data_IF_090119833831
#
_entry.id   IF_090119833831
#
_cell.length_a   1.000
_cell.length_b   1.000
_cell.length_c   1.000
_cell.angle_alpha   90.00
_cell.angle_beta   90.00
_cell.angle_gamma   90.00
#
_symmetry.space_group_name_H-M   'P 1'
#
loop_
_entity.id
_entity.type
_entity.pdbx_description
1 polymer ?
#
# COMPACT_ATOMS: atom_id res chain seq x y z
N UNK A 1 7.96 -2.29 10.71
CA UNK A 1 8.02 -1.11 10.49
C UNK A 1 9.28 0.01 11.99
N UNK A 2 9.24 -0.57 12.95
CA UNK A 2 10.48 -0.47 13.47
C UNK A 2 11.68 -0.22 13.14
N UNK A 3 11.81 -1.43 12.30
CA UNK A 3 12.94 -1.45 11.49
C UNK A 3 13.27 -0.65 10.45
N UNK A 4 12.76 0.01 9.98
CA UNK A 4 12.64 1.54 9.02
C UNK A 4 12.51 2.70 9.64
N UNK A 5 12.79 2.58 11.55
CA UNK A 5 12.31 3.47 11.93
C UNK A 5 11.26 4.45 12.19
N UNK A 6 9.80 3.49 11.62
CA UNK A 6 8.87 4.42 11.77
C UNK A 6 8.11 3.49 13.26
N UNK A 7 7.42 4.54 14.04
CA UNK A 7 6.79 3.71 14.86
C UNK A 7 5.30 3.54 14.93
N UNK A 8 4.67 2.36 14.99
CA UNK A 8 3.15 1.86 14.58
C UNK A 8 2.41 1.87 15.69
N UNK A 9 1.20 2.39 15.23
CA UNK A 9 0.09 2.12 15.96
C UNK A 9 -1.49 1.40 15.83
N UNK A 10 -1.91 0.42 16.39
CA UNK A 10 -2.98 -0.37 15.55
C UNK A 10 -4.17 -0.07 16.26
N UNK A 11 -4.88 1.32 16.01
CA UNK A 11 -6.12 1.56 16.11
C UNK A 11 -7.30 1.04 15.06
N UNK A 12 -8.49 0.46 16.00
CA UNK A 12 -9.27 -0.43 14.95
C UNK A 12 -10.94 0.12 15.72
N UNK A 13 -10.84 0.58 16.96
CA UNK A 13 -11.89 1.06 18.30
C UNK A 13 -12.66 2.38 17.35
N UNK A 14 -13.57 2.38 16.88
CA UNK A 14 -14.64 3.36 16.83
C UNK A 14 -14.06 4.59 17.93
N UNK A 15 -14.22 4.27 19.31
CA UNK A 15 -14.45 5.59 20.07
C UNK A 15 -13.00 5.91 20.24
N UNK A 16 -11.77 5.29 19.71
CA UNK A 16 -10.41 5.82 19.81
C UNK A 16 -9.54 6.70 18.62
N UNK A 17 -10.79 5.93 17.52
CA UNK A 17 -9.65 5.99 16.39
C UNK A 17 -9.52 7.71 15.65
N UNK A 18 -10.12 8.31 15.90
CA UNK A 18 -9.89 9.90 15.93
C UNK A 18 -9.21 10.53 16.93
N UNK A 19 -8.96 10.18 17.79
CA UNK A 19 -8.02 10.41 18.64
C UNK A 19 -6.19 10.05 18.43
N UNK A 20 -6.23 8.94 18.02
CA UNK A 20 -4.99 8.52 17.49
C UNK A 20 -4.45 9.17 16.25
N UNK A 21 -5.27 9.39 15.20
CA UNK A 21 -4.99 9.72 14.16
C UNK A 21 -4.39 10.73 14.37
N UNK A 22 -5.04 11.79 15.57
CA UNK A 22 -4.66 13.37 15.67
C UNK A 22 -3.49 13.30 16.15
N UNK A 23 -2.01 12.18 17.09
CA UNK A 23 -1.29 12.33 16.90
C UNK A 23 -0.42 11.83 16.10
N UNK A 24 -1.00 11.02 15.02
CA UNK A 24 -0.13 10.45 13.98
C UNK A 24 0.18 11.03 13.06
N UNK A 25 1.41 10.66 11.87
CA UNK A 25 2.29 11.41 10.77
C UNK A 25 1.31 11.00 9.44
N UNK A 26 1.22 9.48 9.87
CA UNK A 26 0.35 8.94 8.42
C UNK A 26 -0.66 8.26 8.68
N UNK A 27 -1.74 7.62 7.72
CA UNK A 27 -2.63 6.90 8.34
C UNK A 27 -2.23 5.79 6.67
N UNK A 28 -2.66 4.03 7.91
CA UNK A 28 -2.42 3.58 6.62
C UNK A 28 -3.94 2.77 6.71
N UNK A 29 -4.95 2.63 5.20
CA UNK A 29 -6.59 1.73 5.57
C UNK A 29 -6.08 0.83 4.98
N UNK A 30 -5.90 -0.41 5.32
CA UNK A 30 -6.00 -1.76 5.18
C UNK A 30 -7.01 -2.47 5.35
N UNK A 31 -7.48 -3.34 4.16
CA UNK A 31 -9.26 -3.76 4.35
C UNK A 31 -8.55 -5.53 4.51
N UNK A 32 -7.53 -6.16 4.84
CA UNK A 32 -7.11 -7.40 4.56
C UNK A 32 -7.93 -8.09 5.89
N UNK A 33 -8.63 -7.84 6.73
CA UNK A 33 -9.21 -8.30 7.69
C UNK A 33 -10.54 -7.61 8.36
N UNK A 34 -11.08 -6.65 7.41
CA UNK A 34 -12.06 -5.71 6.75
C UNK A 34 -13.68 -6.90 7.76
N UNK A 35 -14.09 -5.94 9.19
CA UNK A 35 -15.44 -6.15 9.02
C UNK A 35 -16.76 -4.90 9.30
N UNK A 36 -17.40 -4.64 9.84
CA UNK A 36 -18.81 -3.84 9.62
C UNK A 36 -17.99 -2.16 10.64
N UNK A 37 -17.65 -3.36 11.84
CA UNK A 37 -17.10 -2.21 12.84
C UNK A 37 -16.03 -1.62 12.61
N UNK A 38 -14.84 -2.18 11.89
CA UNK A 38 -13.54 -2.06 11.04
C UNK A 38 -13.63 -1.16 10.00
N UNK A 39 -14.46 -0.72 9.16
CA UNK A 39 -14.92 -0.35 8.16
C UNK A 39 -15.38 1.09 8.41
N UNK A 40 -16.31 0.80 9.84
CA UNK A 40 -16.65 2.19 10.68
C UNK A 40 -15.43 3.22 11.07
N UNK A 41 -14.60 2.06 11.47
CA UNK A 41 -13.44 2.90 12.12
C UNK A 41 -12.66 3.53 11.13
N UNK A 42 -12.41 2.73 10.11
CA UNK A 42 -11.39 3.11 8.95
C UNK A 42 -12.50 4.79 8.04
N UNK A 43 -13.79 4.71 8.16
CA UNK A 43 -14.30 5.98 7.88
C UNK A 43 -13.80 7.14 8.55
N UNK A 44 -13.97 7.04 9.72
CA UNK A 44 -13.61 8.32 10.58
C UNK A 44 -12.20 8.57 10.71
N UNK A 45 -10.89 7.18 10.79
CA UNK A 45 -10.09 7.78 10.58
C UNK A 45 -9.85 8.39 9.76
N UNK A 46 -10.05 7.90 8.07
CA UNK A 46 -9.99 8.55 6.89
C UNK A 46 -9.89 10.25 7.02
N UNK A 47 -11.99 10.56 7.72
CA UNK A 47 -12.24 11.57 7.50
C UNK A 47 -11.21 12.59 8.84
N UNK A 48 -10.99 12.39 9.73
CA UNK A 48 -10.50 12.63 10.54
C UNK A 48 -8.62 13.25 10.35
N UNK A 49 -8.18 12.24 9.52
CA UNK A 49 -6.62 12.36 8.36
C UNK A 49 -6.96 13.44 7.50
N UNK A 50 -8.00 13.57 6.43
CA UNK A 50 -8.20 14.39 5.28
C UNK A 50 -8.44 16.06 6.34
N UNK A 51 -9.22 16.15 7.54
CA UNK A 51 -8.99 17.22 8.06
C UNK A 51 -7.96 17.99 8.55
N UNK A 52 -7.05 16.62 9.27
CA UNK A 52 -5.43 17.51 9.90
C UNK A 52 -4.75 17.58 8.48
N UNK A 53 -4.98 17.13 7.24
CA UNK A 53 -3.68 16.70 5.84
C UNK A 53 -3.10 15.92 6.22
N UNK A 54 -3.25 14.93 7.22
CA UNK A 54 -2.40 14.09 7.38
C UNK A 54 -2.34 13.19 6.11
N UNK A 55 -1.57 12.25 5.50
CA UNK A 55 -1.27 11.34 4.76
C UNK A 55 -1.73 10.00 4.44
N UNK A 56 -2.88 10.08 3.93
CA UNK A 56 -3.06 8.67 4.04
C UNK A 56 -3.04 7.34 2.49
N UNK A 57 -2.82 6.18 3.13
CA UNK A 57 -2.49 5.09 1.67
C UNK A 57 -3.41 4.63 1.97
N UNK A 58 -4.39 3.31 1.12
CA UNK A 58 -5.04 2.53 0.99
C UNK A 58 -4.23 1.40 0.41
N UNK A 59 -4.73 0.46 0.87
CA UNK A 59 -3.68 -0.88 0.71
C UNK A 59 -5.49 -1.76 0.42
N UNK A 60 -6.22 -1.78 -0.72
CA UNK A 60 -7.18 -2.48 -0.46
C UNK A 60 -7.37 -3.87 -0.73
N UNK A 61 -6.97 -4.92 0.04
CA UNK A 61 -6.27 -6.09 0.07
C UNK A 61 -7.71 -7.22 -0.42
N UNK A 62 -7.59 -7.54 -1.41
CA UNK A 62 -8.55 -8.48 -2.15
C UNK A 62 -10.06 -8.07 -1.93
N UNK A 63 -9.66 -6.83 -2.65
CA UNK A 63 -11.04 -6.05 -3.07
C UNK A 63 -11.80 -6.28 -4.06
N UNK A 64 -10.71 -7.68 -5.09
CA UNK A 64 -11.73 -8.05 -5.76
C UNK A 64 -12.75 -9.35 -5.70
N UNK A 65 -12.57 -9.73 -4.25
CA UNK A 65 -12.73 -11.28 -3.93
C UNK A 65 -14.31 -10.98 -3.62
N UNK A 66 -14.83 -9.90 -2.79
CA UNK A 66 -15.94 -10.23 -2.35
C UNK A 66 -16.79 -8.75 -2.63
N UNK A 67 -18.17 -8.56 -2.80
CA UNK A 67 -19.13 -7.88 -3.23
C UNK A 67 -19.08 -6.45 -2.06
N UNK A 68 -18.42 -6.68 -0.99
CA UNK A 68 -18.42 -6.41 0.57
C UNK A 68 -17.72 -5.07 0.69
N UNK A 69 -16.11 -6.36 -0.19
CA UNK A 69 -14.94 -5.15 -0.12
C UNK A 69 -15.12 -4.43 -1.43
N UNK A 70 -15.32 -4.45 -2.26
CA UNK A 70 -15.73 -3.65 -3.47
C UNK A 70 -16.54 -2.55 -3.05
N UNK A 71 -17.40 -2.62 -2.66
CA UNK A 71 -18.28 -1.88 -1.53
C UNK A 71 -18.14 -0.65 -0.97
N UNK A 72 -17.22 -1.37 0.25
CA UNK A 72 -16.27 -0.55 1.01
C UNK A 72 -15.31 0.65 0.10
N UNK A 73 -14.42 -0.58 -0.71
CA UNK A 73 -13.19 0.12 -1.33
C UNK A 73 -14.19 1.55 -1.83
N UNK A 74 -15.13 1.40 -2.60
CA UNK A 74 -15.80 2.39 -3.58
C UNK A 74 -16.56 3.34 -2.82
N UNK A 75 -16.54 3.01 -1.58
CA UNK A 75 -17.29 3.85 -0.06
C UNK A 75 -16.03 4.86 0.27
N UNK A 76 -14.97 4.17 0.31
CA UNK A 76 -14.13 5.07 1.20
C UNK A 76 -13.21 5.86 -0.12
N UNK A 77 -12.81 5.59 -0.91
CA UNK A 77 -13.02 6.33 -2.88
C UNK A 77 -13.80 7.37 -2.86
N UNK A 78 -14.71 7.64 -2.13
CA UNK A 78 -15.73 8.20 -2.61
C UNK A 78 -15.65 10.08 -1.72
N UNK A 79 -15.18 9.29 -0.17
CA UNK A 79 -15.67 10.39 0.68
C UNK A 79 -14.01 10.48 1.40
N UNK A 80 -12.77 9.69 1.04
CA UNK A 80 -11.78 10.15 1.75
C UNK A 80 -10.93 10.18 0.39
N UNK A 81 -9.74 11.56 0.58
CA UNK A 81 -8.63 11.36 -0.30
C UNK A 81 -7.96 11.02 0.20
N UNK A 82 -6.60 10.21 -0.94
CA UNK A 82 -5.94 9.27 -0.40
C UNK A 82 -4.74 10.04 -1.32
N UNK A 83 -3.38 9.59 0.00
CA UNK A 83 -2.83 10.37 -1.33
C UNK A 83 -1.99 9.08 -1.87
N UNK A 84 -2.04 7.96 -1.42
CA UNK A 84 -1.38 6.76 -2.39
C UNK A 84 -2.52 5.37 -2.56
N UNK A 85 -3.05 4.86 -3.25
CA UNK A 85 -3.39 3.50 -3.41
C UNK A 85 -2.17 2.66 -4.14
N UNK A 86 -2.01 1.57 -2.86
CA UNK A 86 -1.00 0.31 -2.80
C UNK A 86 -1.64 -0.71 -3.49
N UNK A 87 -1.93 -1.39 -4.82
CA UNK A 87 -2.66 -2.99 -5.29
C UNK A 87 -1.28 -4.06 -5.60
N UNK A 88 -2.29 -4.70 -5.98
CA UNK A 88 -1.27 -5.69 -7.33
C UNK A 88 -2.27 -5.12 -8.11
N UNK A 89 -2.16 -6.07 -9.75
CA UNK A 89 -2.65 -5.73 -10.62
C UNK A 89 -4.24 -6.46 -10.55
N UNK A 90 -4.20 -7.65 -9.94
CA UNK A 90 -5.76 -7.90 -9.87
C UNK A 90 -6.81 -6.60 -8.85
N UNK A 91 -6.34 -6.33 -7.95
CA UNK A 91 -6.94 -5.06 -7.27
C UNK A 91 -7.15 -3.97 -8.06
N UNK A 92 -6.31 -4.02 -8.81
CA UNK A 92 -6.18 -2.36 -9.52
C UNK A 92 -6.97 -3.20 -10.59
N UNK A 93 -7.28 -3.62 -11.25
CA UNK A 93 -8.72 -3.88 -12.16
C UNK A 93 -9.87 -4.21 -11.34
N UNK A 94 -9.93 -4.74 -10.02
CA UNK A 94 -11.71 -4.71 -9.59
C UNK A 94 -11.10 -2.90 -9.02
N UNK A 95 -10.58 -2.19 -8.77
CA UNK A 95 -11.27 -1.49 -8.75
C UNK A 95 -11.51 -0.15 -9.71
N UNK A 96 -10.83 -0.29 -10.75
CA UNK A 96 -11.19 0.16 -12.03
C UNK A 96 -12.32 -0.54 -12.38
N UNK A 97 -12.87 -1.61 -12.00
CA UNK A 97 -14.50 -2.31 -12.56
C UNK A 97 -13.80 -3.23 -13.94
N UNK A 98 -12.98 -3.18 -14.54
CA UNK A 98 -12.48 -3.87 -15.35
C UNK A 98 -12.36 -5.14 -15.29
N UNK A 99 -12.70 -6.67 -15.99
CA UNK A 99 -12.99 -7.78 -15.68
C UNK A 99 -11.25 -8.67 -15.17
N UNK A 100 -11.17 -9.40 -14.35
CA UNK A 100 -9.68 -10.15 -13.55
C UNK A 100 -10.58 -11.28 -13.13
N UNK A 101 -10.17 -12.13 -13.61
CA UNK A 101 -9.92 -13.93 -12.87
C UNK A 101 -9.39 -14.01 -11.57
N UNK A 102 -9.62 -13.72 -10.59
CA UNK A 102 -9.01 -13.56 -9.12
C UNK A 102 -8.88 -15.02 -8.64
N UNK A 103 -7.68 -15.26 -8.23
CA UNK A 103 -7.29 -16.69 -7.07
C UNK A 103 -7.37 -16.38 -5.75
N UNK A 104 -9.05 -16.14 -5.20
CA UNK A 104 -8.97 -15.47 -3.77
C UNK A 104 -8.13 -14.07 -3.64
N UNK A 105 -7.41 -13.72 -2.58
CA UNK A 105 -6.51 -12.56 -2.09
C UNK A 105 -5.58 -12.65 -3.08
N UNK A 106 -5.26 -13.85 -3.92
CA UNK A 106 -3.69 -13.81 -4.80
C UNK A 106 -4.37 -12.86 -6.02
N UNK A 107 -3.03 -12.65 -7.08
CA UNK A 107 -3.41 -12.32 -7.93
C UNK A 107 -3.76 -13.20 -8.78
N UNK A 108 -4.67 -13.07 -9.69
CA UNK A 108 -5.12 -14.16 -10.41
C UNK A 108 -4.45 -14.12 -12.33
N UNK A 109 -4.93 -14.14 -12.56
CA UNK A 109 -4.74 -14.28 -14.59
C UNK A 109 -5.61 -13.22 -15.01
N UNK A 110 -5.22 -12.54 -16.02
CA UNK A 110 -5.97 -11.26 -16.44
C UNK A 110 -5.10 -10.59 -17.36
N UNK A 111 -5.56 -9.97 -18.53
CA UNK A 111 -5.14 -8.73 -19.33
C UNK A 111 -5.42 -7.01 -19.31
N UNK A 112 -4.66 -6.92 -18.29
CA UNK A 112 -5.05 -5.20 -18.46
C UNK A 112 -3.70 -4.82 -18.78
N UNK A 113 -3.83 -3.40 -19.41
CA UNK A 113 -2.82 -2.42 -19.90
C UNK A 113 -2.47 -1.59 -18.25
N UNK A 114 -1.36 -2.33 -17.49
CA UNK A 114 -1.31 -2.15 -16.22
C UNK A 114 -1.27 -0.42 -16.11
N UNK A 115 -0.20 0.48 -17.08
CA UNK A 115 -0.08 1.70 -16.88
C UNK A 115 -1.35 2.26 -17.27
N UNK A 116 -2.46 1.95 -18.08
CA UNK A 116 -3.16 2.97 -18.79
C UNK A 116 -4.40 2.98 -17.76
N UNK A 117 -4.90 1.86 -16.72
CA UNK A 117 -5.40 1.69 -15.73
C UNK A 117 -5.04 2.60 -14.69
N UNK A 118 -3.74 2.35 -14.00
CA UNK A 118 -3.20 3.01 -12.75
C UNK A 118 -3.44 4.39 -13.09
N UNK A 119 -2.81 5.16 -14.24
CA UNK A 119 -2.55 6.63 -14.39
C UNK A 119 -4.39 7.24 -14.23
N UNK A 120 -5.14 6.45 -15.32
CA UNK A 120 -6.64 6.65 -15.44
C UNK A 120 -7.22 6.73 -13.73
N UNK A 121 -6.74 5.95 -12.94
CA UNK A 121 -7.05 5.47 -11.43
C UNK A 121 -6.56 6.45 -10.27
N UNK A 122 -5.42 7.01 -10.93
CA UNK A 122 -4.44 8.14 -10.39
C UNK A 122 -5.18 9.85 -10.54
N UNK A 123 -5.24 9.53 -11.77
CA UNK A 123 -6.05 10.86 -12.17
C UNK A 123 -7.29 11.28 -11.94
N UNK A 124 -8.04 9.94 -11.86
CA UNK A 124 -9.26 10.04 -10.80
C UNK A 124 -9.61 10.52 -9.82
N UNK A 125 -8.69 9.98 -9.04
CA UNK A 125 -8.43 9.99 -7.55
C UNK A 125 -7.78 11.20 -6.85
N UNK A 126 -6.74 11.86 -7.78
CA UNK A 126 -5.97 12.97 -7.21
C UNK A 126 -5.01 12.07 -6.43
N UNK A 127 -4.23 10.79 -6.55
CA UNK A 127 -3.23 10.33 -5.78
C UNK A 127 -2.48 9.48 -6.59
N UNK A 128 -0.85 9.30 -5.95
CA UNK A 128 -0.13 8.26 -6.73
C UNK A 128 -0.97 6.88 -6.53
N UNK A 129 -0.56 6.27 -8.00
CA UNK A 129 -0.99 4.65 -7.65
C UNK A 129 0.71 3.69 -7.96
N UNK A 130 0.59 3.01 -6.54
CA UNK A 130 1.70 2.08 -6.93
C UNK A 130 0.93 0.34 -7.40
N UNK A 131 1.04 -0.61 -8.49
CA UNK A 131 0.97 -1.80 -8.59
C UNK A 131 2.24 -2.25 -8.47
N UNK A 132 2.01 -2.81 -7.58
CA UNK A 132 2.94 -4.10 -7.49
C UNK A 132 2.91 -5.59 -8.24
N UNK A 133 3.95 -5.77 -8.75
CA UNK A 133 4.56 -7.06 -9.37
C UNK A 133 5.77 -7.64 -9.83
N UNK A 134 6.31 -8.50 -10.66
CA UNK A 134 7.45 -8.42 -11.28
C UNK A 134 8.29 -7.30 -11.26
N UNK A 135 7.87 -6.33 -12.04
CA UNK A 135 7.88 -5.27 -11.87
C UNK A 135 6.77 -4.48 -11.31
N UNK A 136 7.28 -3.27 -10.11
CA UNK A 136 6.72 -2.75 -9.73
C UNK A 136 6.48 -1.33 -10.73
N UNK A 137 5.01 -0.69 -10.57
CA UNK A 137 4.56 0.61 -11.65
C UNK A 137 4.46 1.45 -10.60
N UNK A 138 4.76 2.75 -10.48
CA UNK A 138 4.34 3.80 -9.77
C UNK A 138 4.26 5.06 -11.15
N UNK A 139 2.71 5.57 -10.74
CA UNK A 139 2.62 6.67 -11.18
C UNK A 139 1.59 7.73 -10.72
N UNK A 140 1.79 8.95 -11.09
CA UNK A 140 0.53 10.04 -9.86
C UNK A 140 -0.10 10.87 -11.60
N UNK A 141 -0.09 9.80 -12.18
CA UNK A 141 -1.13 10.12 -13.31
C UNK A 141 -0.43 10.62 -14.53
N UNK A 142 0.51 11.59 -14.58
CA UNK A 142 1.47 12.18 -15.50
C UNK A 142 2.77 11.51 -15.59
N UNK A 143 3.27 11.35 -14.30
CA UNK A 143 4.62 10.45 -14.71
C UNK A 143 5.09 8.72 -14.12
N UNK A 144 5.72 8.19 -15.09
CA UNK A 144 5.42 7.02 -14.24
C UNK A 144 6.85 6.55 -14.30
N UNK A 145 7.09 5.34 -13.32
CA UNK A 145 8.46 4.76 -13.51
C UNK A 145 7.94 3.07 -12.97
N UNK A 146 9.10 2.28 -13.57
CA UNK A 146 9.02 1.04 -13.40
C UNK A 146 10.19 0.69 -12.62
N UNK A 147 10.13 -0.42 -11.44
CA UNK A 147 11.04 -0.21 -10.34
C UNK A 147 11.37 -2.06 -10.44
N UNK A 148 12.37 -2.86 -10.93
CA UNK A 148 12.47 -3.83 -11.11
C UNK A 148 13.14 -4.52 -9.80
N UNK A 149 13.17 -5.53 -9.41
CA UNK A 149 14.16 -6.20 -8.45
C UNK A 149 13.24 -7.34 -7.60
N UNK A 150 13.50 -7.57 -6.39
CA UNK A 150 13.13 -8.66 -5.74
C UNK A 150 13.03 -9.95 -6.33
N UNK A 151 12.41 -11.02 -5.34
CA UNK A 151 12.93 -12.14 -5.81
C UNK A 151 10.72 -12.78 -5.64
N UNK A 152 10.50 -13.76 -6.25
CA UNK A 152 9.32 -14.51 -5.91
C UNK A 152 9.21 -14.48 -4.47
N UNK A 153 10.38 -15.49 -4.09
CA UNK A 153 10.53 -15.65 -2.88
C UNK A 153 9.48 -15.00 -1.59
N UNK A 154 9.14 -13.37 -2.21
CA UNK A 154 8.59 -12.66 -1.08
C UNK A 154 7.06 -13.06 -1.50
N UNK A 155 6.71 -13.07 -2.20
CA UNK A 155 5.12 -13.39 -2.62
C UNK A 155 4.73 -14.92 -1.61
N UNK A 156 6.07 -15.81 -1.37
CA UNK A 156 5.42 -16.93 -0.11
C UNK A 156 5.08 -16.65 1.31
N UNK A 157 5.67 -15.26 1.56
CA UNK A 157 5.06 -14.86 3.02
C UNK A 157 3.91 -13.81 3.22
N UNK A 158 3.02 -14.18 3.84
CA UNK A 158 1.86 -13.31 3.77
C UNK A 158 2.14 -12.33 4.87
N UNK A 159 1.98 -11.05 4.28
CA UNK A 159 1.90 -9.18 4.29
C UNK A 159 2.97 -8.59 3.86
N UNK A 160 3.76 -9.07 3.39
CA UNK A 160 4.84 -8.53 2.53
C UNK A 160 4.19 -7.48 1.95
N UNK A 161 3.33 -7.48 0.87
CA UNK A 161 2.46 -6.33 0.63
C UNK A 161 2.44 -5.23 1.79
N UNK A 162 1.31 -6.11 2.39
CA UNK A 162 1.12 -4.75 3.61
C UNK A 162 1.72 -4.18 4.19
N UNK A 163 3.27 -4.87 4.45
CA UNK A 163 4.35 -4.27 4.34
C UNK A 163 4.82 -2.87 3.89
N UNK A 164 4.64 -3.31 2.53
CA UNK A 164 5.09 -2.34 1.49
C UNK A 164 3.86 -0.90 1.74
N UNK A 165 3.11 -1.36 2.29
CA UNK A 165 1.68 -0.19 2.19
C UNK A 165 2.70 0.66 3.51
N UNK A 166 2.32 -0.03 4.64
CA UNK A 166 2.89 0.13 6.16
C UNK A 166 4.21 1.57 5.82
N UNK A 167 5.54 0.70 5.09
CA UNK A 167 6.47 1.94 5.19
C UNK A 167 5.96 3.10 3.50
N UNK A 168 5.40 2.68 2.75
CA UNK A 168 5.04 4.21 2.30
C UNK A 168 4.42 5.04 2.49
N UNK A 169 3.42 4.23 3.97
CA UNK A 169 2.77 5.45 4.54
C UNK A 169 3.84 6.52 5.48
N UNK A 170 4.90 5.44 6.25
CA UNK A 170 5.73 6.03 7.04
C UNK A 170 6.67 7.41 6.04
N UNK A 171 7.10 6.72 4.59
CA UNK A 171 7.85 7.71 3.49
C UNK A 171 6.99 8.48 3.47
N UNK A 172 5.66 8.67 3.47
CA UNK A 172 4.95 10.12 2.95
C UNK A 172 4.82 10.95 4.21
N UNK A 173 4.56 10.45 5.51
CA UNK A 173 4.97 11.26 6.22
C UNK A 173 6.32 12.03 6.63
N UNK A 174 7.61 11.27 6.19
CA UNK A 174 8.88 12.02 6.21
C UNK A 174 8.75 13.30 5.46
N UNK A 175 7.89 13.26 4.71
CA UNK A 175 7.47 14.79 4.44
C UNK A 175 8.70 15.07 2.91
N UNK A 176 8.59 16.78 2.58
CA UNK A 176 9.28 16.76 1.17
C UNK A 176 8.69 17.59 0.37
N UNK A 177 9.55 18.07 -1.02
CA UNK A 177 9.07 18.33 -2.02
C UNK A 177 8.52 17.90 -2.91
N UNK A 178 9.49 16.51 -2.84
CA UNK A 178 8.99 15.05 -4.04
C UNK A 178 8.60 14.15 -3.66
N UNK A 179 7.02 13.68 -3.01
CA UNK A 179 6.84 12.81 -2.61
C UNK A 179 6.79 11.43 -3.58
N UNK A 180 7.07 12.01 -5.23
CA UNK A 180 7.05 10.54 -6.04
C UNK A 180 8.50 10.29 -5.66
N UNK A 181 9.45 10.96 -5.52
CA UNK A 181 10.81 10.70 -5.66
C UNK A 181 11.34 9.75 -4.03
N UNK A 182 10.67 9.76 -3.18
CA UNK A 182 10.54 9.38 -1.94
C UNK A 182 9.91 8.21 -2.03
N UNK A 183 8.80 7.83 -2.36
CA UNK A 183 7.99 6.74 -2.97
C UNK A 183 8.93 5.93 -3.79
N UNK A 184 9.53 6.02 -5.04
CA UNK A 184 10.49 5.65 -5.70
C UNK A 184 11.49 4.91 -4.72
N UNK A 185 12.21 5.56 -4.30
CA UNK A 185 13.51 5.47 -2.89
C UNK A 185 12.47 4.12 -2.40
N UNK A 186 11.86 4.09 -1.52
CA UNK A 186 11.18 3.24 -0.91
C UNK A 186 11.04 1.84 -1.60
N UNK A 187 10.35 1.70 -2.77
CA UNK A 187 10.17 1.21 -3.72
C UNK A 187 11.39 0.48 -4.12
N UNK A 188 12.47 0.76 -4.59
CA UNK A 188 13.80 0.11 -4.41
C UNK A 188 14.59 -0.69 -3.84
N UNK A 189 14.69 0.14 -2.31
CA UNK A 189 15.12 -0.10 -1.26
C UNK A 189 14.38 -1.71 -0.64
N UNK A 190 12.86 -1.84 -0.78
CA UNK A 190 11.56 -2.93 -0.28
C UNK A 190 12.23 -3.74 -1.55
N UNK A 191 12.59 -3.70 -3.00
CA UNK A 191 12.93 -4.60 -3.85
C UNK A 191 14.18 -4.69 -3.33
N UNK A 192 15.08 -4.34 -3.50
CA UNK A 192 16.76 -4.77 -3.28
C UNK A 192 17.17 -5.71 -1.70
N UNK A 193 16.20 -4.92 -0.83
CA UNK A 193 15.80 -6.05 0.47
C UNK A 193 15.42 -7.57 0.46
N UNK A 194 14.18 -7.48 -0.52
CA UNK A 194 13.72 -8.80 -1.21
C UNK A 194 14.76 -9.65 -1.91
N UNK A 195 16.29 -9.12 -2.29
CA UNK A 195 17.06 -9.97 -3.27
C UNK A 195 17.71 -10.67 -3.02
N UNK A 196 17.67 -11.24 -1.76
CA UNK A 196 18.07 -12.60 -0.79
C UNK A 196 18.36 -13.33 -1.62
N UNK A 197 19.76 -13.92 -1.11
CA UNK A 197 20.46 -15.25 -1.96
C UNK A 197 19.92 -16.47 -0.99
N UNK A 198 18.67 -16.88 -0.76
CA UNK A 198 18.07 -18.12 0.58
C UNK A 198 17.19 -19.04 -0.80
N UNK A 199 16.82 -19.97 0.06
CA UNK A 199 15.58 -21.22 -0.75
C UNK A 199 14.50 -21.06 0.23
N UNK A 200 14.69 -20.70 1.47
CA UNK A 200 13.67 -20.98 2.50
C UNK A 200 13.28 -19.99 2.92
N UNK A 201 11.64 -19.69 2.95
CA UNK A 201 10.74 -18.79 3.50
C UNK A 201 11.48 -17.90 4.58
N UNK A 202 11.77 -18.97 5.33
CA UNK A 202 12.23 -18.39 6.98
C UNK A 202 13.55 -17.73 6.65
N UNK A 203 14.56 -18.01 6.37
CA UNK A 203 15.50 -16.96 6.29
C UNK A 203 15.49 -16.28 5.58
N UNK A 204 14.70 -16.25 4.13
CA UNK A 204 13.86 -14.82 3.43
C UNK A 204 13.75 -13.68 4.36
N UNK A 205 12.83 -14.10 5.18
CA UNK A 205 11.76 -13.11 6.20
C UNK A 205 12.99 -12.39 7.22
N UNK A 206 13.66 -13.33 7.63
CA UNK A 206 14.83 -12.98 8.67
C UNK A 206 15.85 -11.95 7.99
N UNK A 207 16.51 -11.97 6.83
CA UNK A 207 17.59 -11.58 5.99
C UNK A 207 16.73 -10.65 5.47
N UNK A 208 15.42 -10.20 4.91
CA UNK A 208 14.66 -9.19 4.14
C UNK A 208 14.47 -8.35 5.28
N UNK A 209 13.99 -8.52 6.87
CA UNK A 209 13.90 -7.56 7.69
C UNK A 209 15.29 -6.83 7.88
N UNK A 210 16.65 -7.57 8.06
CA UNK A 210 17.47 -7.23 8.70
C UNK A 210 18.26 -5.74 7.26
N UNK A 211 17.97 -6.47 6.10
CA UNK A 211 18.24 -5.83 4.99
C UNK A 211 17.29 -4.22 5.00
N UNK A 212 15.98 -4.44 5.31
CA UNK A 212 15.51 -3.40 5.17
C UNK A 212 15.72 -1.95 6.82
N UNK A 213 16.27 -2.75 7.63
CA UNK A 213 16.88 -1.96 8.24
C UNK A 213 17.90 -1.23 8.72
N UNK A 214 18.85 -2.24 7.37
CA UNK A 214 20.39 -1.29 7.32
C UNK A 214 20.13 -0.50 6.07
N UNK A 215 19.52 -0.49 4.90
CA UNK A 215 19.04 0.50 3.83
C UNK A 215 18.63 1.78 4.77
N UNK A 216 17.48 1.47 6.00
CA UNK A 216 17.38 2.74 6.31
C UNK A 216 18.53 3.41 7.33
N UNK A 217 19.21 2.69 7.82
CA UNK A 217 20.20 3.00 8.82
C UNK A 217 21.48 4.45 7.77
N UNK A 218 21.27 3.99 6.69
CA UNK A 218 22.43 4.34 5.58
C UNK A 218 21.65 6.35 5.55
N UNK A 219 20.92 6.06 5.25
CA UNK A 219 19.91 7.35 4.98
C UNK A 219 19.77 8.25 6.51
N UNK A 220 20.52 8.02 7.32
CA UNK A 220 20.76 8.98 8.50
C UNK A 220 21.91 9.21 8.54
#
# INVERSE_FOLDING_TARGET
LLAVGASPIMADEVNEVTEIVSISQALLINIGTVNDRTAESMMLAGEKANELSIPIVLDPVGVGSTSYRRQLVQLLLKNIQFNLIRCNAGELAAIAGEVWQSKGVDSGTGEIDIALVAKRISLQYRCFVIVTGESDFITNGYEELHISGGKELATHITGTGCLLSAICAASLASGGTNQLQNLVTTLKDYKQAAEQNTKNVGDFALQFMNRLQELAEVEK
#
